data_IF_269081615544
#
_entry.id   IF_269081615544
#
_cell.length_a   1.000
_cell.length_b   1.000
_cell.length_c   1.000
_cell.angle_alpha   90.00
_cell.angle_beta   90.00
_cell.angle_gamma   90.00
#
_symmetry.space_group_name_H-M   'P 1'
#
loop_
_entity.id
_entity.type
_entity.pdbx_description
1 polymer ?
#
# COMPACT_ATOMS: atom_id res chain seq x y z
N UNK A 1 17.45 -11.88 -12.08
CA UNK A 1 16.32 -11.27 -11.79
C UNK A 1 14.91 -11.90 -11.06
N UNK A 2 14.62 -12.90 -12.14
CA UNK A 2 13.25 -13.60 -11.38
C UNK A 2 13.19 -13.60 -10.58
N UNK A 3 14.06 -14.52 -9.71
CA UNK A 3 13.70 -15.16 -8.20
C UNK A 3 13.55 -14.08 -7.41
N UNK A 4 14.38 -12.47 -7.43
CA UNK A 4 14.61 -11.62 -6.88
C UNK A 4 13.06 -10.45 -6.89
N UNK A 5 12.25 -10.62 -8.31
CA UNK A 5 10.80 -10.17 -8.40
C UNK A 5 10.08 -11.48 -7.25
N UNK A 6 10.38 -12.89 -7.62
CA UNK A 6 9.27 -13.15 -7.02
C UNK A 6 9.40 -13.32 -5.82
N UNK A 7 10.40 -13.01 -5.41
CA UNK A 7 10.68 -12.57 -3.81
C UNK A 7 9.88 -11.64 -3.38
N UNK A 8 9.96 -10.74 -3.85
CA UNK A 8 9.07 -9.41 -3.88
C UNK A 8 7.52 -9.39 -3.62
N UNK A 9 7.12 -10.33 -4.87
CA UNK A 9 6.07 -10.14 -5.36
C UNK A 9 5.32 -11.45 -4.26
N UNK A 10 5.55 -12.36 -4.46
CA UNK A 10 5.46 -13.44 -3.57
C UNK A 10 5.21 -13.27 -2.11
N UNK A 11 6.63 -13.16 -1.17
CA UNK A 11 6.95 -12.94 -0.15
C UNK A 11 6.43 -11.58 0.80
N UNK A 12 7.15 -10.49 0.07
CA UNK A 12 7.30 -8.78 0.28
C UNK A 12 5.76 -8.74 0.37
N UNK A 13 4.94 -8.53 -0.76
CA UNK A 13 4.14 -7.79 -1.19
C UNK A 13 2.66 -8.46 -0.27
N UNK A 14 2.32 -9.23 -0.03
CA UNK A 14 1.34 -9.88 0.66
C UNK A 14 1.68 -10.08 2.04
N UNK A 15 2.63 -10.13 2.55
CA UNK A 15 3.01 -9.73 3.84
C UNK A 15 3.05 -8.24 4.03
N UNK A 16 3.32 -7.00 3.45
CA UNK A 16 3.47 -5.74 4.10
C UNK A 16 1.67 -5.58 3.26
N UNK A 17 1.19 -6.08 2.62
CA UNK A 17 -0.04 -5.18 2.06
C UNK A 17 -1.24 -6.21 2.94
N UNK A 18 -1.01 -6.93 3.80
CA UNK A 18 -1.61 -7.96 4.46
C UNK A 18 -2.71 -6.59 5.10
N UNK A 19 -4.12 -7.20 5.55
CA UNK A 19 -5.25 -5.74 5.81
C UNK A 19 -4.99 -4.35 5.17
N UNK A 20 -4.23 -4.06 4.34
CA UNK A 20 -4.08 -3.06 3.44
C UNK A 20 -5.09 -2.43 3.58
N UNK A 21 -6.43 -2.60 3.25
CA UNK A 21 -7.98 -2.18 3.28
C UNK A 21 -8.33 -1.64 4.37
N UNK A 22 -8.25 -1.77 5.53
CA UNK A 22 -8.63 -1.23 6.65
C UNK A 22 -7.51 0.06 7.28
N UNK A 23 -6.47 -0.04 6.47
CA UNK A 23 -5.41 1.02 6.74
C UNK A 23 -5.87 2.64 6.74
N UNK A 24 -5.56 3.18 8.15
CA UNK A 24 -5.70 4.85 7.47
C UNK A 24 -4.47 5.20 7.71
N UNK A 25 -4.82 5.54 5.93
CA UNK A 25 -2.76 6.00 5.38
C UNK A 25 -3.15 7.68 5.30
N UNK A 26 -2.10 8.02 6.21
CA UNK A 26 -1.92 9.82 5.87
C UNK A 26 -0.83 9.27 4.72
N UNK A 27 -0.35 10.57 4.47
CA UNK A 27 0.69 11.03 3.55
C UNK A 27 1.90 10.69 4.11
N UNK A 28 2.75 10.15 5.70
CA UNK A 28 3.43 10.20 6.20
C UNK A 28 3.81 8.45 6.21
N UNK A 29 2.95 8.25 6.31
CA UNK A 29 2.12 6.04 6.42
C UNK A 29 2.89 5.75 4.64
N UNK A 30 1.84 6.55 3.47
CA UNK A 30 2.18 5.93 2.26
C UNK A 30 3.75 6.17 2.03
N UNK A 31 4.33 7.61 2.59
CA UNK A 31 5.87 7.10 2.25
C UNK A 31 6.55 6.55 2.90
N UNK A 32 6.01 6.08 3.93
CA UNK A 32 6.96 5.03 4.76
C UNK A 32 6.89 3.60 3.91
N UNK A 33 5.51 3.58 3.58
CA UNK A 33 5.36 2.09 2.15
C UNK A 33 5.93 2.40 1.77
N UNK A 34 6.44 3.53 0.57
CA UNK A 34 7.09 3.63 -0.11
C UNK A 34 8.38 3.10 -0.25
N UNK A 35 9.15 4.05 0.76
CA UNK A 35 10.41 3.66 1.01
C UNK A 35 11.21 2.67 1.60
N UNK A 36 9.95 1.63 2.46
CA UNK A 36 10.38 0.74 2.55
C UNK A 36 10.25 -0.66 0.82
N UNK A 37 9.59 -0.56 0.26
CA UNK A 37 9.23 -1.24 -0.85
C UNK A 37 10.70 -0.91 -2.19
N UNK A 38 10.89 0.36 -1.91
CA UNK A 38 12.24 1.04 -2.79
C UNK A 38 13.69 0.60 -2.25
N UNK A 39 13.25 0.19 -0.89
CA UNK A 39 14.63 -0.05 -0.22
C UNK A 39 14.97 -1.59 -0.09
N UNK A 40 13.93 -2.38 -0.53
CA UNK A 40 14.10 -3.57 -0.81
C UNK A 40 14.82 -3.67 -2.01
N UNK A 41 14.06 -2.97 -3.40
CA UNK A 41 13.96 -3.30 -4.56
C UNK A 41 15.68 -3.08 -4.94
N UNK A 42 15.90 -1.87 -4.77
CA UNK A 42 17.64 -0.82 -4.34
C UNK A 42 18.65 -1.94 -3.80
N UNK A 43 18.14 -2.30 -2.67
CA UNK A 43 19.34 -3.64 -1.69
C UNK A 43 19.28 -5.01 -3.12
N UNK A 44 18.08 -5.16 -3.47
CA UNK A 44 17.94 -6.47 -4.44
C UNK A 44 18.93 -6.43 -6.25
N UNK A 45 18.43 -5.37 -6.47
CA UNK A 45 19.30 -4.75 -7.58
C UNK A 45 20.95 -4.33 -7.13
N UNK A 46 21.29 -4.20 -5.78
CA UNK A 46 22.47 -3.45 -5.79
C UNK A 46 22.51 -2.23 -6.19
N UNK A 47 21.56 -1.72 -6.02
CA UNK A 47 21.41 -0.02 -6.43
C UNK A 47 21.77 1.40 -4.94
N UNK A 48 22.92 1.68 -4.99
CA UNK A 48 23.22 2.62 -4.53
C UNK A 48 22.79 3.96 -4.52
N UNK A 49 23.20 5.05 -3.19
CA UNK A 49 22.71 6.85 -3.63
C UNK A 49 23.69 7.07 -4.48
N UNK A 50 25.06 6.61 -4.84
CA UNK A 50 25.91 6.99 -5.63
C UNK A 50 25.33 7.39 -7.39
N UNK A 51 24.66 6.07 -7.74
CA UNK A 51 23.92 5.49 -9.00
C UNK A 51 23.29 6.49 -9.63
N UNK A 52 22.59 7.50 -8.81
CA UNK A 52 21.38 8.32 -9.05
C UNK A 52 20.37 8.05 -9.86
N UNK A 53 19.87 6.74 -9.72
CA UNK A 53 19.16 6.00 -10.50
C UNK A 53 17.52 6.47 -9.91
N UNK A 54 16.71 6.88 -10.92
CA UNK A 54 15.30 7.08 -10.45
C UNK A 54 14.26 5.87 -9.50
N UNK A 55 13.39 6.64 -8.85
CA UNK A 55 12.87 5.13 -8.40
C UNK A 55 11.93 4.52 -9.72
N UNK A 56 11.56 5.35 -10.42
CA UNK A 56 10.62 4.69 -12.06
C UNK A 56 11.69 3.81 -12.28
N UNK A 57 12.84 4.21 -12.84
CA UNK A 57 13.78 3.08 -13.66
C UNK A 57 14.40 2.34 -12.52
N UNK A 58 14.25 1.73 -11.26
CA UNK A 58 14.54 0.73 -10.48
C UNK A 58 12.98 -0.18 -10.66
N UNK A 59 11.90 0.29 -10.31
CA UNK A 59 10.82 -0.49 -10.24
C UNK A 59 10.56 -1.17 -12.20
N UNK A 60 10.94 -0.64 -13.05
CA UNK A 60 10.88 -1.12 -14.55
C UNK A 60 12.22 -1.82 -14.77
N UNK A 61 13.31 -2.10 -13.85
CA UNK A 61 14.02 -2.53 -13.99
C UNK A 61 13.28 -4.02 -13.61
N UNK A 62 12.99 -4.14 -12.42
CA UNK A 62 12.59 -5.28 -11.63
C UNK A 62 10.70 -5.76 -12.24
N UNK A 63 10.53 -5.23 -13.28
CA UNK A 63 8.97 -5.40 -13.54
C UNK A 63 7.62 -5.40 -12.59
N UNK A 64 7.90 -4.28 -11.64
CA UNK A 64 7.20 -4.82 -10.19
C UNK A 64 6.44 -3.16 -10.14
N UNK A 65 5.37 -3.41 -9.91
CA UNK A 65 4.09 -1.98 -9.23
C UNK A 65 4.77 -1.35 -8.26
N UNK A 66 4.28 -0.32 -8.13
CA UNK A 66 4.04 -0.07 -6.58
C UNK A 66 3.79 -0.13 -5.71
N UNK A 67 4.17 -0.15 -4.56
CA UNK A 67 3.13 -0.50 -2.96
C UNK A 67 1.83 0.00 -2.73
N UNK A 68 1.96 1.16 -2.69
CA UNK A 68 0.99 2.57 -3.07
C UNK A 68 -0.10 2.16 -3.54
N UNK A 69 0.42 1.50 -5.13
CA UNK A 69 -0.50 1.35 -6.39
C UNK A 69 -1.38 0.39 -5.73
N UNK A 70 -0.70 -1.05 -5.07
CA UNK A 70 -1.56 -1.39 -4.86
C UNK A 70 -2.24 -2.10 -3.83
N UNK A 71 -1.96 -1.00 -2.80
CA UNK A 71 -2.83 -0.41 -1.16
C UNK A 71 -4.31 -0.04 -2.27
N UNK A 72 -3.70 1.02 -2.69
CA UNK A 72 -5.48 1.77 -3.28
C UNK A 72 -6.00 0.92 -4.29
N UNK A 73 -5.52 -0.27 -4.70
CA UNK A 73 -6.33 -1.21 -5.68
C UNK A 73 -6.76 -2.13 -4.56
N UNK A 74 -6.33 -2.29 -3.65
CA UNK A 74 -6.84 -3.08 -2.64
C UNK A 74 -8.11 -2.37 -1.91
N UNK A 75 -7.93 -1.48 -1.88
CA UNK A 75 -9.07 -0.09 -1.03
C UNK A 75 -9.70 -0.15 -1.86
N UNK A 76 -10.15 0.51 -2.81
CA UNK A 76 -11.22 0.56 -3.88
C UNK A 76 -11.81 -0.89 -4.45
N UNK A 77 -11.47 -2.12 -4.35
CA UNK A 77 -11.93 -3.43 -4.04
C UNK A 77 -12.92 -3.74 -3.27
N UNK A 78 -12.09 -3.22 -1.66
CA UNK A 78 -12.89 -3.30 -0.70
C UNK A 78 -14.46 -2.47 -0.80
N UNK A 79 -14.03 -1.43 -0.78
CA UNK A 79 -14.93 -0.14 -1.09
C UNK A 79 -16.05 -0.41 -2.46
N UNK A 80 -15.78 -0.94 -3.44
CA UNK A 80 -16.74 -1.58 -4.01
C UNK A 80 -17.58 -3.14 -3.96
N UNK A 81 -16.78 -3.40 -2.78
CA UNK A 81 -17.30 -5.00 -2.23
C UNK A 81 -18.62 -4.75 -1.35
N UNK A 82 -18.10 -3.43 -0.67
CA UNK A 82 -18.48 -3.11 0.46
C UNK A 82 -19.93 -1.97 -0.17
N UNK A 83 -20.14 -1.69 -0.98
CA UNK A 83 -20.99 -1.21 -1.77
C UNK A 83 -21.98 -1.56 -2.02
N UNK A 84 -21.45 -2.79 -3.04
CA UNK A 84 -22.47 -4.15 -3.32
C UNK A 84 -23.31 -4.57 -2.33
N UNK A 85 -22.60 -4.12 -1.17
CA UNK A 85 -23.86 -5.59 -0.30
C UNK A 85 -25.45 -4.45 0.15
N UNK A 86 -26.09 -5.40 0.42
CA UNK A 86 -27.63 -5.33 1.17
C UNK A 86 -27.07 -3.85 1.89
N UNK A 87 -28.26 -2.72 2.22
CA UNK A 87 -28.44 -2.02 3.28
C UNK A 87 -28.78 -2.33 4.50
N UNK A 88 -29.05 -3.51 4.57
CA UNK A 88 -29.24 -4.01 5.96
C UNK A 88 -27.64 -4.57 6.47
N UNK A 89 -26.40 -4.45 6.05
CA UNK A 89 -25.46 -5.15 6.11
C UNK A 89 -24.68 -4.15 7.21
N UNK A 90 -24.05 -4.21 8.12
CA UNK A 90 -22.88 -3.37 9.42
C UNK A 90 -21.96 -2.87 8.27
N UNK A 91 -21.31 -3.54 7.83
CA UNK A 91 -20.57 -2.78 7.15
C UNK A 91 -20.65 -1.38 5.72
N UNK A 92 -21.64 -2.16 5.14
CA UNK A 92 -22.35 -1.04 4.30
C UNK A 92 -23.23 0.16 5.16
N UNK A 93 -23.41 0.17 5.70
CA UNK A 93 -24.07 0.90 7.11
C UNK A 93 -23.04 1.59 7.84
N UNK A 94 -22.01 1.05 8.45
CA UNK A 94 -20.90 2.14 8.98
C UNK A 94 -20.08 2.79 7.93
N UNK A 95 -19.99 2.17 6.61
CA UNK A 95 -18.96 3.11 5.55
C UNK A 95 -20.01 4.35 5.20
N UNK A 96 -21.53 4.34 5.17
CA UNK A 96 -22.36 5.53 4.97
C UNK A 96 -22.54 6.39 6.53
N UNK A 97 -22.34 6.16 7.28
CA UNK A 97 -22.25 6.33 8.75
C UNK A 97 -21.86 7.85 8.90
N UNK A 98 -22.50 8.83 9.12
CA UNK A 98 -21.83 10.27 9.48
C UNK A 98 -21.61 10.54 11.15
N UNK A 99 -20.47 10.14 10.95
CA UNK A 99 -19.85 10.87 12.85
C UNK A 99 -19.91 12.17 13.10
N UNK A 100 -20.59 12.63 13.66
CA UNK A 100 -20.32 13.82 14.46
C UNK A 100 -19.19 14.44 15.29
N UNK A 101 -18.17 14.84 15.03
CA UNK A 101 -17.36 15.60 16.18
C UNK A 101 -15.69 16.19 15.56
N UNK A 102 -15.28 17.07 16.27
CA UNK A 102 -14.04 16.71 15.86
C UNK A 102 -12.95 15.18 16.43
N UNK A 103 -12.10 15.04 15.98
CA UNK A 103 -10.93 14.23 16.26
C UNK A 103 -9.90 14.44 17.07
N UNK A 104 -9.58 14.75 18.39
CA UNK A 104 -8.73 15.68 19.60
C UNK A 104 -7.84 14.83 18.91
N UNK A 105 -6.17 15.73 19.31
CA UNK A 105 -5.49 16.11 18.77
C UNK A 105 -4.44 14.54 20.13
N UNK A 106 -4.18 13.65 19.04
CA UNK A 106 -3.34 12.83 20.21
C UNK A 106 -2.51 12.88 21.00
N UNK A 107 -2.22 12.35 21.63
CA UNK A 107 -0.84 12.83 22.67
C UNK A 107 0.51 12.72 21.97
N UNK A 108 1.02 13.27 22.29
CA UNK A 108 3.06 12.71 21.82
C UNK A 108 2.87 11.19 22.05
#
# INVERSE_FOLDING_TARGET
MRCKRLLYEVYLVPIVTYAAETWTLGIKEIQKVETMGMKFLRSALGITRRDKVWNEEVRNRMDVRGLVERVEEARMKWYGHVKRMGEGRIARQMLDMRVGGTRPRGKP
#
